data_IF_606080344773
#
_entry.id   IF_606080344773
#
_cell.length_a   1.000
_cell.length_b   1.000
_cell.length_c   1.000
_cell.angle_alpha   90.00
_cell.angle_beta   90.00
_cell.angle_gamma   90.00
#
_symmetry.space_group_name_H-M   'P 1'
#
loop_
_entity.id
_entity.type
_entity.pdbx_description
1 polymer ?
#
# COMPACT_ATOMS: atom_id res chain seq x y z
N UNK A 1 -38.42 -2.72 -4.00
CA UNK A 1 -37.68 -3.23 -3.22
C UNK A 1 -36.90 -1.91 -3.13
N UNK A 2 -37.13 -2.08 -1.69
CA UNK A 2 -35.94 -1.11 -1.21
C UNK A 2 -34.56 -1.09 -1.13
N UNK A 3 -33.99 -0.17 -1.64
CA UNK A 3 -32.73 0.12 -2.05
C UNK A 3 -32.16 -0.45 -0.72
N UNK A 4 -31.07 -1.29 -0.88
CA UNK A 4 -30.31 -1.88 0.65
C UNK A 4 -29.32 -0.23 0.97
N UNK A 5 -29.63 0.83 1.77
CA UNK A 5 -28.86 1.73 1.87
C UNK A 5 -27.86 1.48 3.06
N UNK A 6 -26.54 1.09 3.19
CA UNK A 6 -25.47 0.82 4.28
C UNK A 6 -25.97 1.68 5.07
N UNK A 7 -26.43 2.95 5.37
CA UNK A 7 -26.77 4.08 6.08
C UNK A 7 -28.01 3.72 6.86
N UNK A 8 -27.48 3.88 8.20
CA UNK A 8 -28.46 4.04 9.19
C UNK A 8 -28.79 5.46 9.95
N UNK A 9 -29.85 5.28 10.43
CA UNK A 9 -30.17 7.29 11.18
C UNK A 9 -31.11 6.32 12.23
N UNK A 10 -31.05 6.67 13.51
CA UNK A 10 -31.49 6.34 14.57
C UNK A 10 -31.53 7.90 15.37
N UNK A 11 -33.09 7.54 15.63
CA UNK A 11 -33.47 9.34 16.66
C UNK A 11 -33.00 8.64 18.07
N UNK A 12 -32.73 8.93 18.60
CA UNK A 12 -32.45 8.68 20.22
C UNK A 12 -32.83 9.33 21.20
N UNK A 13 -33.15 9.17 22.27
CA UNK A 13 -34.02 10.10 23.15
C UNK A 13 -33.22 9.63 24.75
N UNK A 14 -32.61 10.15 25.34
CA UNK A 14 -32.33 10.05 26.84
C UNK A 14 -33.39 10.81 27.86
N UNK A 15 -33.43 9.67 28.61
CA UNK A 15 -34.86 10.02 29.69
C UNK A 15 -34.10 11.47 30.71
N UNK A 16 -35.20 12.21 30.86
CA UNK A 16 -34.66 13.35 31.67
C UNK A 16 -34.20 12.81 32.99
N UNK A 17 -34.52 11.48 33.67
CA UNK A 17 -34.07 10.83 34.80
C UNK A 17 -32.25 10.97 34.80
N UNK A 18 -32.25 10.34 33.68
CA UNK A 18 -31.01 9.59 33.49
C UNK A 18 -29.96 11.15 33.27
N UNK A 19 -30.39 12.05 32.64
CA UNK A 19 -29.54 13.27 32.07
C UNK A 19 -29.73 14.24 33.42
N UNK A 20 -30.40 14.27 34.14
CA UNK A 20 -30.22 14.75 35.41
C UNK A 20 -29.32 14.31 36.93
N UNK A 21 -29.38 12.94 36.72
CA UNK A 21 -28.79 12.33 37.78
C UNK A 21 -26.71 12.54 36.95
N UNK A 22 -26.75 12.25 35.77
CA UNK A 22 -25.63 12.91 35.15
C UNK A 22 -24.88 14.23 35.69
N UNK A 23 -25.57 15.11 35.02
CA UNK A 23 -25.71 16.55 35.25
C UNK A 23 -25.07 16.24 36.64
N UNK A 24 -25.91 16.02 37.86
CA UNK A 24 -25.60 16.17 38.90
C UNK A 24 -23.90 15.90 39.67
N UNK A 25 -23.58 14.22 38.86
CA UNK A 25 -22.31 13.56 38.99
C UNK A 25 -21.50 14.40 38.31
N UNK A 26 -21.72 15.42 37.18
CA UNK A 26 -20.45 15.86 36.55
C UNK A 26 -20.63 17.15 37.08
N UNK A 27 -21.35 18.22 37.96
CA UNK A 27 -21.29 19.40 38.63
C UNK A 27 -20.64 19.11 39.76
N UNK A 28 -20.97 17.92 40.34
CA UNK A 28 -20.02 17.48 41.60
C UNK A 28 -18.64 17.46 41.28
N UNK A 29 -17.93 16.78 40.26
CA UNK A 29 -16.58 16.57 39.69
C UNK A 29 -16.34 17.80 39.33
N UNK A 30 -16.94 18.70 38.72
CA UNK A 30 -16.60 20.39 38.32
C UNK A 30 -16.51 21.04 39.52
N UNK A 31 -17.01 20.81 40.43
CA UNK A 31 -17.09 21.25 42.11
C UNK A 31 -15.53 21.43 43.00
N UNK A 32 -15.32 20.05 42.58
CA UNK A 32 -14.52 19.38 43.60
C UNK A 32 -12.35 20.07 42.80
N UNK A 33 -12.56 20.54 41.37
CA UNK A 33 -11.46 20.93 40.58
C UNK A 33 -11.58 22.64 40.20
N UNK A 34 -12.72 23.51 39.93
CA UNK A 34 -13.37 24.66 39.46
C UNK A 34 -12.90 25.54 40.48
N UNK A 35 -11.82 26.78 39.81
CA UNK A 35 -11.71 27.45 40.48
C UNK A 35 -13.00 28.92 40.77
N UNK A 36 -13.39 28.95 41.83
CA UNK A 36 -14.31 30.12 41.52
C UNK A 36 -14.08 30.87 42.23
N UNK A 37 -14.21 32.34 42.06
CA UNK A 37 -13.33 33.65 42.65
C UNK A 37 -14.44 33.72 43.76
N UNK A 38 -13.68 33.92 45.16
CA UNK A 38 -14.42 34.01 46.74
C UNK A 38 -14.78 32.39 47.22
N UNK A 39 -14.51 31.70 46.69
CA UNK A 39 -14.36 29.87 47.36
C UNK A 39 -13.63 29.25 47.07
N UNK A 40 -13.23 28.74 48.22
CA UNK A 40 -11.44 27.56 48.14
C UNK A 40 -12.14 26.22 47.13
N UNK A 41 -11.47 25.41 46.62
CA UNK A 41 -11.61 24.83 45.55
C UNK A 41 -12.24 23.43 46.40
N UNK A 42 -13.27 23.05 45.59
CA UNK A 42 -14.30 22.32 46.57
C UNK A 42 -15.30 22.27 47.36
N UNK A 43 -15.22 23.81 47.75
CA UNK A 43 -16.66 24.42 48.65
C UNK A 43 -17.20 25.11 48.02
N UNK A 44 -17.34 25.60 46.68
CA UNK A 44 -18.37 26.37 45.96
C UNK A 44 -20.19 25.63 45.74
N UNK A 45 -20.75 26.13 46.09
CA UNK A 45 -22.30 25.61 46.09
C UNK A 45 -22.65 25.02 44.89
N UNK A 46 -23.17 24.20 44.19
CA UNK A 46 -23.20 23.11 43.02
C UNK A 46 -24.45 24.33 42.23
N UNK A 47 -25.40 24.94 42.41
CA UNK A 47 -25.74 26.03 41.57
C UNK A 47 -25.10 26.66 41.36
N UNK A 48 -23.71 27.11 41.77
CA UNK A 48 -23.06 28.44 41.67
C UNK A 48 -22.21 27.65 40.06
N UNK A 49 -21.93 26.64 40.45
CA UNK A 49 -20.84 25.62 39.36
C UNK A 49 -21.70 25.17 37.97
N UNK A 50 -23.05 24.94 38.17
CA UNK A 50 -24.11 24.41 37.59
C UNK A 50 -24.30 25.84 36.48
N UNK A 51 -24.39 26.93 37.03
CA UNK A 51 -24.53 28.55 36.12
C UNK A 51 -23.62 28.58 35.83
N UNK A 52 -22.41 28.68 36.03
CA UNK A 52 -20.97 29.03 35.55
C UNK A 52 -20.43 28.62 34.80
N UNK A 53 -20.66 26.84 34.88
CA UNK A 53 -20.11 25.99 33.53
C UNK A 53 -21.00 25.49 33.10
N UNK A 54 -22.71 25.96 32.64
CA UNK A 54 -23.25 25.06 32.22
C UNK A 54 -22.92 24.54 31.11
N UNK A 55 -22.35 24.76 30.06
CA UNK A 55 -21.74 24.38 28.99
C UNK A 55 -20.91 23.77 29.00
N UNK A 56 -19.95 23.60 29.84
CA UNK A 56 -18.54 22.68 30.10
C UNK A 56 -19.64 21.63 30.64
N UNK A 57 -20.20 21.59 31.45
CA UNK A 57 -20.89 20.32 32.05
C UNK A 57 -21.86 20.00 31.06
N UNK A 58 -22.85 20.48 30.01
CA UNK A 58 -23.43 19.89 29.04
C UNK A 58 -23.09 19.09 28.19
N UNK A 59 -21.37 19.62 27.41
CA UNK A 59 -20.30 18.93 26.75
C UNK A 59 -19.94 17.73 27.74
N UNK A 60 -19.54 17.69 28.52
CA UNK A 60 -19.03 16.67 29.64
C UNK A 60 -20.61 15.48 29.32
N UNK A 61 -21.35 15.65 29.76
CA UNK A 61 -22.56 14.58 29.98
C UNK A 61 -23.07 14.25 28.72
N UNK A 62 -23.01 15.19 27.83
CA UNK A 62 -23.24 14.40 26.29
C UNK A 62 -22.22 13.45 25.75
N UNK A 63 -20.96 13.72 26.16
CA UNK A 63 -19.48 13.08 25.90
C UNK A 63 -20.11 11.66 26.62
N UNK A 64 -20.49 12.00 27.55
CA UNK A 64 -20.61 10.27 28.48
C UNK A 64 -22.11 9.35 28.16
N UNK A 65 -23.02 10.40 27.84
CA UNK A 65 -24.28 9.61 28.13
C UNK A 65 -24.45 8.99 26.52
N UNK A 66 -24.21 9.98 25.30
CA UNK A 66 -24.53 9.91 24.25
C UNK A 66 -23.80 8.73 23.14
N UNK A 67 -22.64 8.38 23.41
CA UNK A 67 -22.12 6.90 23.14
C UNK A 67 -22.36 5.99 23.96
N UNK A 68 -22.94 5.61 25.40
CA UNK A 68 -23.19 4.95 26.09
C UNK A 68 -24.78 4.41 24.72
N UNK A 69 -25.64 5.60 25.19
CA UNK A 69 -27.29 5.40 24.35
C UNK A 69 -26.95 4.46 23.05
N UNK A 70 -26.15 5.39 22.30
CA UNK A 70 -25.97 4.33 20.64
C UNK A 70 -25.53 3.00 20.94
N UNK A 71 -24.51 2.89 21.39
CA UNK A 71 -23.76 1.24 21.61
C UNK A 71 -25.32 0.33 22.22
N UNK A 72 -26.06 0.74 23.06
CA UNK A 72 -27.09 0.26 23.68
C UNK A 72 -27.96 0.15 22.69
N UNK A 73 -28.79 1.01 21.72
CA UNK A 73 -29.50 1.22 20.66
C UNK A 73 -28.79 0.09 19.67
N UNK A 74 -27.65 0.03 19.41
CA UNK A 74 -27.50 -0.70 17.96
C UNK A 74 -27.22 -2.27 18.50
N UNK A 75 -26.56 -2.10 20.22
CA UNK A 75 -27.10 -3.82 20.84
C UNK A 75 -28.34 -4.66 20.80
N UNK A 76 -29.02 -3.77 21.04
CA UNK A 76 -30.71 -4.08 21.27
C UNK A 76 -31.32 -4.46 19.63
N UNK A 77 -30.89 -3.39 18.65
CA UNK A 77 -30.87 -3.79 17.25
C UNK A 77 -30.31 -4.96 16.79
N UNK A 78 -29.28 -5.60 17.16
CA UNK A 78 -27.93 -6.41 16.80
C UNK A 78 -27.54 -5.66 15.39
N UNK A 79 -26.85 -4.30 15.63
CA UNK A 79 -26.65 -3.97 14.10
C UNK A 79 -25.24 -3.76 14.68
N UNK A 80 -24.79 -4.25 13.58
CA UNK A 80 -23.02 -3.47 13.50
C UNK A 80 -22.58 -3.03 12.58
N UNK A 81 -22.37 -1.52 13.54
CA UNK A 81 -21.51 -0.32 12.92
C UNK A 81 -20.35 -0.58 12.25
N UNK A 82 -19.97 -0.30 11.06
CA UNK A 82 -18.41 0.17 10.18
C UNK A 82 -18.43 1.21 9.87
N UNK A 83 -19.00 1.83 10.53
CA UNK A 83 -18.33 3.63 10.81
C UNK A 83 -18.27 4.38 12.00
N UNK A 84 -17.98 4.69 12.64
CA UNK A 84 -18.15 5.87 14.26
C UNK A 84 -19.52 6.43 14.12
N UNK A 85 -20.55 6.32 14.86
CA UNK A 85 -21.60 7.22 14.77
C UNK A 85 -21.70 8.66 15.10
N UNK A 86 -21.93 9.24 13.62
CA UNK A 86 -21.99 10.77 13.65
C UNK A 86 -23.26 11.39 14.46
N UNK A 87 -23.47 12.20 15.04
CA UNK A 87 -24.20 12.51 15.94
C UNK A 87 -24.77 14.38 15.37
N UNK A 88 -25.88 14.10 15.22
CA UNK A 88 -26.75 15.49 15.11
C UNK A 88 -27.73 15.78 15.69
N UNK A 89 -28.14 16.89 15.36
CA UNK A 89 -29.62 17.50 16.10
C UNK A 89 -29.67 16.88 17.73
N UNK A 90 -28.63 17.47 18.16
CA UNK A 90 -28.92 17.59 19.52
C UNK A 90 -29.62 18.18 20.24
N UNK A 91 -31.05 18.29 20.53
CA UNK A 91 -31.54 18.90 21.59
C UNK A 91 -31.25 18.71 23.10
N UNK A 92 -30.94 19.35 23.98
CA UNK A 92 -30.70 19.01 25.09
C UNK A 92 -31.08 20.04 25.63
N UNK A 93 -32.21 19.50 27.14
CA UNK A 93 -33.14 20.49 27.96
C UNK A 93 -32.49 20.12 29.60
N UNK A 94 -31.88 21.46 30.14
CA UNK A 94 -31.13 20.98 31.33
C UNK A 94 -32.27 19.90 32.56
N UNK A 95 -33.48 20.04 32.10
CA UNK A 95 -34.89 19.61 33.26
C UNK A 95 -35.39 18.40 31.96
N UNK A 96 -34.94 18.53 31.05
CA UNK A 96 -36.10 17.76 29.78
C UNK A 96 -35.03 15.86 29.40
N UNK A 97 -35.42 15.53 28.49
CA UNK A 97 -34.96 14.24 27.89
C UNK A 97 -33.81 15.02 26.27
N UNK A 98 -32.68 14.56 26.37
CA UNK A 98 -31.91 14.69 25.46
C UNK A 98 -32.16 14.13 24.40
N UNK A 99 -32.49 14.81 23.35
CA UNK A 99 -32.83 13.96 21.69
C UNK A 99 -31.69 14.03 21.00
N UNK A 100 -31.35 13.38 20.11
CA UNK A 100 -30.30 13.22 19.13
C UNK A 100 -30.55 12.20 18.09
N UNK A 101 -30.15 12.60 17.04
CA UNK A 101 -30.27 11.84 16.33
C UNK A 101 -28.47 10.91 15.46
N UNK A 102 -27.69 10.04 15.53
CA UNK A 102 -27.23 9.15 15.31
C UNK A 102 -27.29 8.38 14.24
N UNK A 103 -26.04 8.58 13.12
CA UNK A 103 -25.66 8.56 12.00
C UNK A 103 -25.37 7.63 11.38
N UNK A 104 -24.77 6.31 11.41
CA UNK A 104 -24.01 5.38 10.82
C UNK A 104 -23.85 4.13 9.76
N UNK A 105 -22.88 3.90 9.29
CA UNK A 105 -23.14 2.77 8.58
C UNK A 105 -23.15 1.26 8.82
N UNK A 106 -23.76 0.65 8.27
CA UNK A 106 -23.34 -1.30 8.27
C UNK A 106 -23.25 -2.04 7.28
N UNK A 107 -22.59 -3.10 7.12
CA UNK A 107 -22.76 -4.26 6.15
C UNK A 107 -24.24 -4.42 5.46
N UNK A 108 -24.07 -4.09 4.39
CA UNK A 108 -25.47 -4.22 3.46
C UNK A 108 -25.91 -6.21 3.66
N UNK A 109 -27.13 -6.50 3.97
CA UNK A 109 -27.55 -7.65 3.71
C UNK A 109 -27.70 -8.36 2.11
N UNK A 110 -26.80 -8.92 1.63
CA UNK A 110 -27.06 -9.44 0.34
C UNK A 110 -27.15 -11.38 0.28
N UNK A 111 -27.48 -11.16 -0.83
CA UNK A 111 -28.18 -12.89 -1.78
C UNK A 111 -26.58 -13.05 -2.01
N UNK A 112 -25.90 -14.33 -1.97
CA UNK A 112 -24.69 -14.78 -2.74
C UNK A 112 -25.93 -15.38 -4.01
N UNK A 113 -25.09 -14.72 -4.97
CA UNK A 113 -25.37 -15.19 -6.54
C UNK A 113 -24.45 -16.89 -6.66
N UNK A 114 -24.39 -17.06 -7.98
CA UNK A 114 -23.80 -18.05 -8.44
C UNK A 114 -21.97 -17.91 -7.90
N UNK A 115 -21.49 -18.70 -7.35
CA UNK A 115 -20.31 -18.63 -6.67
C UNK A 115 -19.18 -19.65 -6.94
N UNK A 116 -19.62 -20.73 -7.21
CA UNK A 116 -19.05 -22.29 -7.49
C UNK A 116 -19.26 -22.20 -9.44
N UNK A 117 -17.84 -22.84 -9.53
CA UNK A 117 -17.95 -23.55 -11.32
C UNK A 117 -17.89 -22.07 -11.82
N UNK A 118 -17.03 -21.17 -11.52
CA UNK A 118 -16.64 -19.87 -12.03
C UNK A 118 -15.72 -19.98 -13.07
N UNK A 119 -16.16 -19.79 -14.58
CA UNK A 119 -15.53 -20.02 -15.56
C UNK A 119 -14.17 -18.69 -15.69
N UNK A 120 -12.43 -19.25 -15.51
CA UNK A 120 -11.98 -18.12 -15.71
C UNK A 120 -10.89 -18.39 -16.80
N UNK A 121 -10.58 -17.73 -17.57
CA UNK A 121 -9.36 -17.28 -19.09
C UNK A 121 -8.14 -17.04 -18.11
N UNK A 122 -6.61 -18.03 -18.49
CA UNK A 122 -5.15 -17.40 -18.01
C UNK A 122 -4.60 -17.78 -18.89
N UNK A 123 -3.69 -16.74 -19.13
CA UNK A 123 -2.57 -17.04 -20.36
C UNK A 123 -1.59 -18.37 -19.82
N UNK A 124 -1.45 -19.08 -21.02
CA UNK A 124 -0.61 -20.18 -20.88
C UNK A 124 1.02 -19.65 -21.18
N UNK A 125 1.88 -19.54 -19.91
CA UNK A 125 3.55 -19.55 -19.94
C UNK A 125 3.64 -20.60 -19.95
N UNK A 126 4.61 -20.98 -21.22
CA UNK A 126 5.44 -21.79 -20.84
C UNK A 126 6.93 -21.45 -20.99
N UNK A 127 7.66 -22.09 -20.19
CA UNK A 127 9.34 -21.43 -19.59
C UNK A 127 10.01 -22.58 -20.58
N UNK A 128 10.53 -22.09 -22.09
CA UNK A 128 11.83 -23.07 -23.29
C UNK A 128 12.66 -23.12 -22.31
N UNK A 129 13.86 -23.95 -23.35
CA UNK A 129 15.37 -23.30 -22.85
C UNK A 129 15.94 -21.88 -22.94
N UNK A 130 15.45 -21.48 -24.57
CA UNK A 130 15.47 -19.61 -24.57
C UNK A 130 15.15 -18.95 -23.67
N UNK A 131 14.28 -19.04 -22.42
CA UNK A 131 13.74 -18.28 -21.31
C UNK A 131 15.08 -18.36 -20.36
N UNK A 132 15.42 -19.91 -20.00
CA UNK A 132 16.48 -20.25 -19.23
C UNK A 132 17.97 -19.66 -19.97
N UNK A 133 18.15 -19.37 -20.88
CA UNK A 133 19.31 -18.51 -21.35
C UNK A 133 19.06 -17.28 -21.40
N UNK A 134 18.06 -16.64 -21.81
CA UNK A 134 17.55 -15.03 -21.64
C UNK A 134 17.81 -14.76 -20.22
N UNK A 135 17.48 -15.35 -18.97
CA UNK A 135 17.51 -15.72 -17.83
C UNK A 135 19.33 -15.65 -17.39
N UNK A 136 20.05 -16.64 -17.83
CA UNK A 136 21.53 -16.41 -17.20
C UNK A 136 21.91 -15.27 -17.80
N UNK A 137 21.45 -15.02 -19.24
CA UNK A 137 22.61 -13.72 -19.85
C UNK A 137 22.36 -12.57 -18.79
N UNK A 138 20.87 -12.17 -18.14
CA UNK A 138 20.68 -11.24 -17.12
C UNK A 138 21.26 -11.38 -16.21
N UNK A 139 21.56 -12.18 -15.62
CA UNK A 139 22.57 -12.87 -14.63
C UNK A 139 24.31 -12.50 -14.43
N UNK A 140 24.26 -12.78 -15.60
CA UNK A 140 25.77 -12.63 -16.13
C UNK A 140 26.02 -11.22 -16.44
N UNK A 141 24.84 -10.72 -17.27
CA UNK A 141 25.31 -9.02 -17.52
C UNK A 141 25.43 -8.34 -15.84
N UNK A 142 24.56 -8.91 -14.91
CA UNK A 142 24.57 -8.04 -13.52
C UNK A 142 25.64 -7.70 -12.63
N UNK A 143 26.40 -9.43 -12.63
CA UNK A 143 27.44 -9.34 -12.29
C UNK A 143 28.70 -9.21 -12.96
N UNK A 144 28.82 -8.50 -14.37
CA UNK A 144 29.86 -8.28 -15.23
C UNK A 144 30.60 -7.50 -14.46
N UNK A 145 32.16 -7.38 -14.98
CA UNK A 145 33.14 -6.51 -14.71
C UNK A 145 33.63 -5.16 -15.64
N UNK A 146 33.43 -4.36 -14.80
CA UNK A 146 33.50 -3.06 -15.79
C UNK A 146 35.49 -3.31 -15.65
N UNK A 147 36.33 -3.39 -17.02
CA UNK A 147 37.58 -3.68 -17.12
C UNK A 147 37.95 -2.16 -17.82
N UNK A 148 38.92 -1.69 -17.55
CA UNK A 148 39.92 -0.44 -17.90
C UNK A 148 40.30 -0.82 -19.23
N UNK A 149 40.06 0.08 -20.28
CA UNK A 149 40.86 0.11 -21.69
C UNK A 149 41.34 0.86 -21.83
N UNK A 150 42.74 0.72 -22.57
CA UNK A 150 43.88 1.81 -22.45
C UNK A 150 44.26 1.58 -24.19
N UNK A 151 44.91 2.83 -24.56
CA UNK A 151 45.32 2.95 -25.99
C UNK A 151 44.10 3.09 -26.98
N UNK A 152 42.70 3.30 -26.43
CA UNK A 152 42.20 3.26 -27.95
C UNK A 152 40.71 4.61 -27.56
N UNK A 153 40.12 4.73 -28.67
CA UNK A 153 39.21 5.94 -28.23
C UNK A 153 38.02 5.06 -28.12
N UNK A 154 36.70 5.65 -27.43
CA UNK A 154 35.50 5.13 -26.39
C UNK A 154 34.84 5.09 -28.13
N UNK A 155 34.33 3.33 -27.92
CA UNK A 155 33.39 3.02 -29.36
C UNK A 155 31.66 2.78 -28.96
N UNK A 156 31.57 2.25 -29.55
CA UNK A 156 29.67 2.33 -29.03
C UNK A 156 29.58 0.61 -28.49
N UNK A 157 29.03 0.40 -26.58
CA UNK A 157 29.00 -0.49 -26.48
C UNK A 157 29.80 -0.25 -24.85
N UNK A 158 30.94 0.77 -25.09
CA UNK A 158 32.07 1.12 -24.20
C UNK A 158 30.98 2.21 -22.92
N UNK A 159 31.98 1.97 -21.76
CA UNK A 159 31.39 2.83 -20.51
C UNK A 159 32.45 3.66 -20.59
N UNK A 160 32.10 4.90 -20.56
CA UNK A 160 33.10 6.03 -20.39
C UNK A 160 33.07 6.31 -18.61
N UNK A 161 33.78 6.47 -17.86
CA UNK A 161 33.76 7.42 -16.30
C UNK A 161 34.10 8.43 -16.63
N UNK A 162 33.29 9.43 -16.03
CA UNK A 162 33.44 10.59 -16.39
C UNK A 162 33.26 11.60 -15.08
N UNK A 163 33.94 12.54 -14.98
CA UNK A 163 33.60 13.66 -14.45
C UNK A 163 32.89 15.18 -15.44
N UNK A 164 31.56 15.31 -14.84
CA UNK A 164 31.16 16.48 -15.46
C UNK A 164 30.25 17.53 -14.21
N UNK A 165 30.28 18.44 -15.38
CA UNK A 165 29.76 19.95 -15.03
C UNK A 165 28.53 20.45 -15.62
N UNK A 166 27.50 20.49 -15.07
CA UNK A 166 26.22 20.86 -15.91
C UNK A 166 25.99 22.42 -15.26
N UNK A 167 25.68 23.31 -16.29
CA UNK A 167 25.54 24.61 -16.04
C UNK A 167 24.17 24.86 -16.85
N UNK A 168 22.78 25.28 -16.07
CA UNK A 168 21.70 25.43 -16.31
C UNK A 168 21.70 26.69 -17.58
N UNK A 169 21.03 26.51 -19.00
CA UNK A 169 21.30 27.92 -19.83
C UNK A 169 20.36 29.08 -19.00
N UNK A 170 19.75 28.55 -18.25
CA UNK A 170 18.44 29.57 -17.58
C UNK A 170 18.72 30.15 -16.11
N UNK A 171 20.22 29.71 -15.72
CA UNK A 171 20.94 30.11 -14.76
C UNK A 171 19.79 29.01 -13.34
N UNK A 172 20.63 28.82 -12.25
CA UNK A 172 20.35 27.97 -11.12
C UNK A 172 21.70 27.32 -10.84
N UNK A 173 21.70 25.93 -10.12
CA UNK A 173 22.51 25.58 -9.45
C UNK A 173 23.33 24.35 -10.32
N UNK A 174 24.59 24.66 -10.60
CA UNK A 174 25.47 23.70 -11.13
C UNK A 174 25.23 22.42 -10.71
N UNK A 175 24.78 21.17 -11.82
CA UNK A 175 24.71 19.99 -11.79
C UNK A 175 26.49 19.43 -11.80
N UNK A 176 26.81 19.19 -10.53
CA UNK A 176 28.17 18.34 -10.58
C UNK A 176 28.43 16.93 -9.84
N UNK A 177 28.96 15.92 -10.77
CA UNK A 177 29.38 14.49 -10.60
C UNK A 177 30.58 14.31 -10.56
N UNK A 178 31.57 13.93 -9.63
CA UNK A 178 32.32 13.65 -9.47
C UNK A 178 33.34 12.37 -10.24
N UNK A 179 32.32 11.89 -10.01
CA UNK A 179 32.52 9.90 -11.32
C UNK A 179 31.18 9.72 -11.52
N UNK A 180 30.73 9.41 -13.19
CA UNK A 180 29.32 8.83 -13.47
C UNK A 180 30.23 7.77 -14.60
N UNK A 181 29.61 6.62 -14.63
CA UNK A 181 29.37 6.03 -15.85
C UNK A 181 28.56 5.94 -16.76
N UNK A 182 28.98 6.45 -17.86
CA UNK A 182 28.15 6.38 -18.86
C UNK A 182 28.28 5.78 -19.68
N UNK A 183 27.15 4.90 -20.00
CA UNK A 183 27.19 3.67 -21.49
C UNK A 183 26.84 4.39 -22.84
N UNK A 184 28.54 4.18 -24.13
CA UNK A 184 28.12 4.87 -25.22
C UNK A 184 27.48 4.28 -26.30
N UNK A 185 26.25 4.60 -26.94
CA UNK A 185 25.24 3.76 -27.70
C UNK A 185 24.71 3.06 -26.92
N UNK A 186 24.24 3.05 -25.58
CA UNK A 186 23.01 2.56 -24.94
C UNK A 186 21.85 3.71 -25.38
N UNK A 187 20.59 2.61 -25.07
CA UNK A 187 19.32 4.04 -25.00
C UNK A 187 18.83 4.71 -24.19
N UNK A 188 19.53 4.06 -22.94
CA UNK A 188 19.40 5.29 -21.70
C UNK A 188 20.69 6.26 -21.69
N UNK A 189 20.89 6.63 -22.75
CA UNK A 189 22.21 7.89 -22.46
C UNK A 189 21.47 8.44 -24.05
N UNK A 190 22.00 9.71 -23.42
CA UNK A 190 21.23 11.07 -24.46
C UNK A 190 22.04 11.16 -25.49
N UNK A 191 21.87 11.05 -26.78
CA UNK A 191 22.16 11.51 -27.98
C UNK A 191 23.68 12.30 -27.71
N UNK A 192 23.21 13.67 -27.02
CA UNK A 192 24.03 14.67 -26.92
C UNK A 192 25.61 13.80 -26.14
N UNK A 193 25.75 12.97 -25.55
CA UNK A 193 26.29 12.25 -24.75
C UNK A 193 27.40 11.05 -25.73
N UNK A 194 26.24 10.90 -26.75
CA UNK A 194 26.77 9.34 -27.42
C UNK A 194 27.41 9.97 -28.54
N UNK A 195 27.12 11.21 -29.35
CA UNK A 195 28.07 11.93 -30.22
C UNK A 195 29.02 12.82 -30.25
N UNK A 196 28.73 13.48 -28.90
CA UNK A 196 30.38 14.16 -28.28
C UNK A 196 31.06 13.27 -27.49
N UNK A 197 31.04 12.13 -26.87
CA UNK A 197 31.71 11.21 -26.43
C UNK A 197 32.39 9.93 -27.56
N UNK A 198 31.54 10.13 -28.51
CA UNK A 198 31.82 8.59 -29.40
C UNK A 198 33.61 9.59 -30.16
N UNK A 199 34.48 8.72 -29.58
CA UNK A 199 35.87 8.98 -30.55
C UNK A 199 36.76 9.49 -29.44
N UNK A 200 36.56 9.86 -27.99
CA UNK A 200 37.11 10.88 -27.19
C UNK A 200 38.02 9.81 -26.62
N UNK A 201 39.51 9.83 -26.20
CA UNK A 201 40.02 9.35 -25.58
C UNK A 201 40.17 9.66 -23.69
N UNK A 202 40.91 8.71 -22.96
CA UNK A 202 40.86 8.92 -21.66
C UNK A 202 41.82 10.29 -21.22
N UNK A 203 41.49 11.26 -20.41
CA UNK A 203 42.36 12.62 -20.04
C UNK A 203 40.79 13.86 -21.35
N UNK A 204 40.76 13.68 -22.41
CA UNK A 204 39.80 14.30 -23.39
C UNK A 204 38.81 15.16 -22.24
N UNK A 205 39.29 16.28 -22.73
CA UNK A 205 37.75 17.76 -22.25
C UNK A 205 36.62 17.79 -23.03
N UNK A 206 35.37 17.74 -22.78
CA UNK A 206 34.64 18.35 -24.50
C UNK A 206 33.58 18.98 -23.07
N UNK A 207 33.18 20.24 -24.41
CA UNK A 207 31.79 20.76 -23.87
C UNK A 207 30.74 20.88 -25.40
N UNK A 208 29.51 20.09 -24.51
CA UNK A 208 28.32 20.95 -25.51
C UNK A 208 27.06 20.67 -24.36
N UNK A 209 26.31 21.08 -25.34
CA UNK A 209 24.90 21.48 -24.91
C UNK A 209 23.81 20.18 -24.49
N UNK A 210 23.18 19.52 -23.87
CA UNK A 210 22.20 19.14 -23.42
C UNK A 210 20.25 19.47 -23.20
N UNK A 211 20.07 19.25 -24.34
CA UNK A 211 18.30 19.75 -24.20
C UNK A 211 17.40 18.28 -23.76
N UNK A 212 16.73 18.56 -22.68
CA UNK A 212 16.00 17.53 -22.00
C UNK A 212 14.94 17.87 -22.56
N UNK A 213 14.37 16.84 -23.12
CA UNK A 213 12.89 17.00 -23.19
C UNK A 213 11.77 17.66 -22.07
N UNK A 214 10.65 18.04 -22.29
CA UNK A 214 9.48 18.54 -20.97
C UNK A 214 8.91 16.73 -20.69
N UNK A 215 9.19 15.85 -20.93
CA UNK A 215 8.41 14.62 -20.28
C UNK A 215 9.88 14.02 -19.57
N UNK A 216 11.27 14.80 -19.35
CA UNK A 216 12.10 13.65 -19.19
C UNK A 216 11.67 13.14 -17.57
N UNK A 217 12.38 12.03 -17.13
CA UNK A 217 11.92 11.17 -15.63
C UNK A 217 12.51 12.40 -14.51
N UNK A 218 13.69 12.98 -14.59
CA UNK A 218 14.30 13.65 -13.45
C UNK A 218 13.07 15.16 -14.00
N UNK A 219 12.44 15.86 -13.20
CA UNK A 219 12.26 16.39 -12.69
C UNK A 219 12.57 18.37 -12.69
N UNK A 220 13.88 17.82 -12.20
CA UNK A 220 15.21 18.98 -12.45
C UNK A 220 15.33 19.24 -13.80
N UNK A 221 16.06 18.30 -14.73
CA UNK A 221 16.18 18.71 -16.30
C UNK A 221 14.97 18.79 -16.96
N UNK A 222 13.59 18.53 -16.95
CA UNK A 222 12.30 18.36 -17.55
C UNK A 222 12.34 19.98 -18.18
N UNK A 223 12.36 19.85 -19.70
CA UNK A 223 12.48 20.83 -20.47
C UNK A 223 13.79 21.89 -20.79
N UNK A 224 14.72 21.88 -19.45
CA UNK A 224 16.14 22.47 -19.22
C UNK A 224 16.98 22.33 -20.22
N UNK A 225 17.94 22.98 -20.39
CA UNK A 225 19.18 23.02 -21.71
C UNK A 225 20.44 22.96 -20.61
N UNK A 226 21.56 22.49 -20.58
CA UNK A 226 22.44 22.35 -19.81
C UNK A 226 23.76 22.30 -20.53
N UNK A 227 24.59 23.18 -20.32
CA UNK A 227 25.79 22.98 -21.24
C UNK A 227 26.80 22.28 -19.68
N UNK A 228 27.28 21.01 -20.83
CA UNK A 228 27.97 20.07 -19.76
C UNK A 228 29.78 20.73 -20.12
N UNK A 229 30.79 20.35 -19.08
CA UNK A 229 32.03 20.51 -19.19
C UNK A 229 31.97 18.91 -18.75
N UNK A 230 32.65 17.79 -19.75
CA UNK A 230 32.94 16.53 -18.97
C UNK A 230 34.65 16.05 -19.63
N UNK A 231 35.02 15.35 -18.53
CA UNK A 231 36.30 15.23 -18.30
C UNK A 231 36.36 13.67 -17.90
N UNK A 232 36.61 12.74 -19.26
CA UNK A 232 37.08 11.54 -19.77
C UNK A 232 37.77 10.96 -18.73
N UNK A 233 37.53 10.26 -17.52
CA UNK A 233 38.72 9.77 -16.55
C UNK A 233 39.43 8.56 -17.00
N UNK A 234 38.33 7.60 -17.66
CA UNK A 234 38.72 6.39 -18.15
C UNK A 234 37.11 5.79 -19.25
N UNK A 235 38.00 4.84 -19.60
CA UNK A 235 37.30 3.89 -20.70
C UNK A 235 37.33 2.51 -20.17
N UNK A 236 36.16 1.43 -19.97
CA UNK A 236 35.65 1.05 -19.29
C UNK A 236 35.24 0.03 -20.13
N UNK A 237 35.11 -1.82 -20.20
CA UNK A 237 33.89 -2.38 -21.14
C UNK A 237 33.86 -3.36 -19.90
N UNK A 238 32.32 -3.54 -20.55
CA UNK A 238 31.53 -4.47 -19.24
C UNK A 238 31.96 -5.86 -20.04
N UNK A 239 32.41 -6.64 -19.31
CA UNK A 239 33.54 -7.86 -19.64
C UNK A 239 32.09 -9.04 -18.55
N UNK A 240 31.34 -9.88 -19.42
CA UNK A 240 30.58 -10.88 -18.82
C UNK A 240 31.22 -12.17 -18.45
N UNK A 241 31.35 -12.54 -17.19
CA UNK A 241 31.86 -13.80 -16.22
C UNK A 241 31.64 -14.61 -17.98
N UNK A 242 32.52 -15.71 -18.13
CA UNK A 242 32.16 -16.81 -18.81
C UNK A 242 31.28 -18.02 -18.15
N UNK A 243 30.26 -18.55 -19.06
CA UNK A 243 29.47 -19.64 -18.43
C UNK A 243 30.44 -20.42 -17.92
N UNK A 244 30.63 -21.25 -17.38
CA UNK A 244 31.31 -22.15 -16.26
C UNK A 244 31.15 -22.32 -15.11
N UNK A 245 31.27 -23.55 -14.42
CA UNK A 245 31.61 -23.82 -12.52
C UNK A 245 31.94 -23.00 -11.76
N UNK A 246 32.69 -22.58 -12.01
CA UNK A 246 33.28 -21.41 -11.36
C UNK A 246 32.36 -20.17 -11.13
N UNK A 247 31.82 -19.64 -12.38
CA UNK A 247 30.45 -18.65 -12.45
C UNK A 247 29.35 -19.19 -11.89
N UNK A 248 28.81 -20.16 -12.04
CA UNK A 248 28.16 -21.11 -11.32
C UNK A 248 28.03 -21.59 -9.92
N UNK A 249 29.45 -21.27 -9.14
CA UNK A 249 29.48 -21.85 -7.80
C UNK A 249 29.51 -19.90 -7.45
N UNK A 250 29.62 -18.92 -7.88
CA UNK A 250 29.61 -17.48 -7.55
C UNK A 250 29.09 -16.74 -7.77
N UNK A 251 27.76 -17.65 -8.78
CA UNK A 251 26.37 -16.67 -8.87
C UNK A 251 25.43 -17.57 -8.21
N UNK A 252 25.46 -18.90 -8.79
CA UNK A 252 24.26 -19.79 -7.97
C UNK A 252 24.27 -20.67 -6.52
N UNK A 253 25.52 -20.71 -6.61
CA UNK A 253 26.12 -21.64 -5.18
C UNK A 253 26.01 -23.38 -5.57
N UNK A 254 26.35 -23.53 -6.72
CA UNK A 254 26.15 -24.80 -7.29
C UNK A 254 27.30 -25.24 -7.79
N UNK A 255 27.51 -26.43 -8.24
CA UNK A 255 28.77 -27.14 -8.77
C UNK A 255 29.48 -27.22 -10.24
N UNK A 256 28.00 -27.28 -10.77
CA UNK A 256 27.90 -27.17 -12.16
C UNK A 256 27.26 -26.04 -12.87
N UNK A 257 27.30 -25.81 -14.24
CA UNK A 257 26.33 -24.79 -14.92
C UNK A 257 24.85 -25.55 -15.16
N UNK A 258 25.43 -26.97 -15.29
CA UNK A 258 24.23 -27.58 -15.86
C UNK A 258 23.40 -27.49 -14.61
N UNK A 259 23.39 -27.88 -13.25
CA UNK A 259 22.79 -27.35 -11.68
C UNK A 259 22.64 -25.99 -12.17
N UNK A 260 22.95 -25.23 -12.13
CA UNK A 260 22.96 -23.60 -12.46
C UNK A 260 21.91 -23.59 -12.98
N UNK A 261 21.52 -24.01 -14.66
CA UNK A 261 20.90 -24.19 -15.34
C UNK A 261 19.49 -24.14 -14.91
N UNK A 262 19.62 -25.70 -13.91
CA UNK A 262 18.42 -26.42 -13.56
C UNK A 262 17.49 -25.44 -12.70
N UNK A 263 18.42 -24.81 -11.26
CA UNK A 263 18.49 -23.71 -10.59
C UNK A 263 17.42 -22.63 -10.70
N UNK A 264 18.19 -22.03 -12.40
CA UNK A 264 17.59 -21.13 -12.62
C UNK A 264 16.01 -21.35 -13.57
N UNK A 265 16.17 -22.42 -14.30
CA UNK A 265 14.75 -22.69 -14.49
C UNK A 265 13.46 -23.25 -13.77
N UNK A 266 14.11 -23.90 -12.50
CA UNK A 266 12.81 -23.97 -11.30
C UNK A 266 12.43 -22.88 -10.82
N UNK A 267 13.22 -21.67 -10.39
CA UNK A 267 13.13 -20.20 -10.78
C UNK A 267 12.34 -19.69 -11.13
N UNK A 268 12.31 -19.67 -12.48
CA UNK A 268 11.44 -18.92 -13.89
C UNK A 268 10.01 -20.34 -13.00
N UNK A 269 9.77 -21.37 -13.36
CA UNK A 269 8.73 -22.28 -13.08
C UNK A 269 8.09 -21.76 -11.96
N UNK A 270 8.80 -21.62 -10.46
CA UNK A 270 8.30 -21.03 -9.29
C UNK A 270 7.20 -19.84 -9.74
N UNK A 271 7.99 -18.79 -10.47
CA UNK A 271 7.65 -17.42 -10.58
C UNK A 271 6.59 -17.49 -11.52
N UNK A 272 6.63 -18.34 -12.64
CA UNK A 272 5.77 -18.48 -14.05
C UNK A 272 4.32 -18.84 -12.76
N UNK A 273 4.11 -20.00 -11.38
CA UNK A 273 2.92 -20.65 -10.69
C UNK A 273 2.82 -19.61 -10.16
N UNK A 274 3.73 -18.71 -9.12
CA UNK A 274 3.09 -17.93 -8.93
C UNK A 274 2.17 -16.51 -9.53
N UNK A 275 2.42 -16.14 -10.57
CA UNK A 275 2.24 -15.47 -11.32
C UNK A 275 0.58 -15.85 -12.07
N UNK A 276 0.72 -17.11 -12.53
CA UNK A 276 -0.70 -17.89 -12.20
C UNK A 276 -1.46 -18.16 -11.82
N UNK A 277 -0.81 -18.42 -10.20
CA UNK A 277 -2.04 -18.44 -9.14
C UNK A 277 -2.61 -16.83 -9.09
N UNK A 278 -1.76 -15.70 -8.91
CA UNK A 278 -1.98 -14.71 -8.73
C UNK A 278 -3.07 -14.20 -9.73
N UNK A 279 -2.83 -14.24 -11.09
CA UNK A 279 -3.89 -14.12 -12.17
C UNK A 279 -5.04 -14.92 -12.10
N UNK A 280 -4.54 -16.10 -11.67
CA UNK A 280 -6.31 -16.78 -11.67
C UNK A 280 -7.45 -16.21 -10.69
N UNK A 281 -6.79 -15.78 -9.33
CA UNK A 281 -7.38 -15.42 -8.22
C UNK A 281 -7.97 -13.81 -8.56
N UNK A 282 -7.14 -13.01 -8.91
CA UNK A 282 -7.33 -11.57 -9.67
C UNK A 282 -8.61 -11.85 -10.88
N UNK A 283 -8.89 -12.80 -11.67
CA UNK A 283 -9.74 -13.15 -12.35
C UNK A 283 -11.07 -13.73 -11.84
N UNK A 284 -10.96 -14.72 -10.93
CA UNK A 284 -12.18 -15.43 -10.04
C UNK A 284 -13.07 -14.08 -9.40
N UNK A 285 -12.07 -13.17 -8.30
CA UNK A 285 -12.01 -11.95 -7.52
C UNK A 285 -13.11 -11.10 -8.32
N UNK A 286 -12.50 -10.64 -9.88
CA UNK A 286 -13.17 -10.30 -10.81
C UNK A 286 -14.33 -10.28 -11.59
N UNK A 287 -14.31 -11.74 -11.63
CA UNK A 287 -15.78 -12.36 -12.18
C UNK A 287 -17.36 -12.61 -11.17
N UNK A 288 -16.76 -12.23 -9.56
CA UNK A 288 -16.96 -12.58 -8.45
C UNK A 288 -18.11 -11.23 -7.92
N UNK A 289 -16.73 -9.87 -8.54
CA UNK A 289 -17.61 -9.05 -8.23
C UNK A 289 -18.52 -8.34 -9.71
N UNK A 290 -18.11 -9.12 -10.37
CA UNK A 290 -19.03 -8.72 -11.54
C UNK A 290 -20.14 -9.19 -12.01
N UNK A 291 -20.48 -10.02 -10.55
CA UNK A 291 -21.35 -11.10 -11.03
C UNK A 291 -22.82 -10.60 -9.53
N UNK A 292 -22.06 -9.49 -8.67
CA UNK A 292 -23.17 -9.54 -7.70
C UNK A 292 -22.68 -7.85 -8.08
N UNK A 293 -24.36 -7.18 -7.47
CA UNK A 293 -24.87 -5.85 -7.16
C UNK A 293 -25.20 -5.49 -5.98
N UNK A 294 -24.17 -5.37 -4.87
CA UNK A 294 -24.72 -4.50 -3.74
C UNK A 294 -24.14 -3.37 -3.30
N UNK A 295 -24.83 -2.34 -2.26
CA UNK A 295 -24.20 -1.15 -2.24
C UNK A 295 -22.70 -1.40 -1.25
N UNK A 296 -21.71 -0.81 -1.18
CA UNK A 296 -20.76 -0.86 -0.05
C UNK A 296 -20.70 0.75 0.81
N UNK A 297 -20.44 -0.19 2.20
CA UNK A 297 -19.99 1.46 2.98
C UNK A 297 -19.18 2.34 2.77
N UNK A 298 -19.12 3.23 2.38
CA UNK A 298 -18.48 4.53 2.79
C UNK A 298 -17.58 4.69 3.25
N UNK A 299 -17.39 4.29 4.25
CA UNK A 299 -16.63 4.73 5.42
C UNK A 299 -15.40 2.82 5.14
N UNK A 300 -15.90 2.25 4.59
CA UNK A 300 -15.06 1.02 4.32
C UNK A 300 -13.91 1.29 2.98
N UNK A 301 -14.66 1.85 2.17
CA UNK A 301 -14.16 2.18 1.23
C UNK A 301 -13.04 3.38 0.82
N UNK A 302 -13.86 4.44 1.87
CA UNK A 302 -12.56 5.57 2.64
C UNK A 302 -11.43 4.96 3.04
N UNK A 303 -11.67 3.64 4.08
CA UNK A 303 -10.66 3.17 5.00
C UNK A 303 -9.71 2.47 3.82
N UNK A 304 -10.21 1.75 2.60
CA UNK A 304 -9.72 0.70 1.94
C UNK A 304 -8.78 2.05 0.50
N UNK A 305 -9.02 3.22 0.38
CA UNK A 305 -8.47 4.04 -0.54
C UNK A 305 -7.36 4.75 0.70
N UNK A 306 -7.50 4.89 1.73
CA UNK A 306 -6.43 5.40 2.83
C UNK A 306 -4.90 4.36 2.65
N UNK A 307 -5.37 3.28 2.98
CA UNK A 307 -4.77 1.97 3.13
C UNK A 307 -4.20 1.68 1.43
N UNK A 308 -4.76 2.21 0.44
CA UNK A 308 -3.67 1.43 -0.82
C UNK A 308 -2.85 2.90 -0.76
N UNK A 309 -3.14 4.09 -0.52
CA UNK A 309 -2.26 5.28 -0.38
C UNK A 309 -0.87 5.41 0.03
N UNK A 310 -1.40 4.94 1.72
CA UNK A 310 -0.24 4.20 2.64
C UNK A 310 0.86 3.33 2.09
N UNK A 311 0.38 2.39 1.57
CA UNK A 311 1.05 0.93 0.57
C UNK A 311 1.51 1.68 -0.52
N UNK A 312 1.64 2.66 -1.23
CA UNK A 312 1.94 3.21 -2.28
C UNK A 312 3.38 4.08 -1.52
N UNK A 313 2.82 5.26 -0.58
CA UNK A 313 3.74 6.07 0.27
C UNK A 313 4.99 4.83 0.65
N UNK A 314 4.81 3.95 1.04
CA UNK A 314 5.78 2.87 1.60
C UNK A 314 6.49 2.24 0.37
N UNK A 315 5.85 2.12 -0.77
CA UNK A 315 6.98 1.75 -1.68
C UNK A 315 7.96 2.37 -2.09
N UNK A 316 7.40 4.01 -1.99
CA UNK A 316 8.24 5.02 -2.63
C UNK A 316 9.34 4.83 -1.33
N UNK A 317 9.10 5.31 -0.05
CA UNK A 317 10.29 5.41 0.51
C UNK A 317 10.96 4.14 0.71
N UNK A 318 10.60 2.72 0.02
CA UNK A 318 11.32 1.48 0.14
C UNK A 318 12.64 2.01 -1.12
N UNK A 319 12.66 2.42 -1.73
CA UNK A 319 12.88 3.02 -3.11
C UNK A 319 14.04 3.96 -3.17
N UNK A 320 14.09 4.73 -1.80
CA UNK A 320 14.99 6.13 -1.02
C UNK A 320 14.03 7.25 -1.27
N UNK A 321 12.54 7.09 -1.66
CA UNK A 321 12.44 8.46 -2.53
C UNK A 321 11.25 8.95 -0.83
N UNK A 322 12.00 10.21 -0.71
CA UNK A 322 10.97 11.19 0.32
C UNK A 322 9.68 11.26 -0.13
N UNK A 323 8.75 10.54 0.08
CA UNK A 323 7.35 10.82 -0.43
C UNK A 323 6.84 12.06 -0.27
N UNK A 324 7.49 13.15 0.70
CA UNK A 324 6.85 14.75 0.98
C UNK A 324 7.97 15.44 -0.42
N UNK A 325 8.79 14.79 -0.89
CA UNK A 325 9.80 15.63 -2.01
C UNK A 325 9.11 15.84 -3.53
N UNK A 326 8.32 14.57 -2.98
CA UNK A 326 7.45 14.28 -4.60
C UNK A 326 6.31 15.55 -4.89
N UNK A 327 6.33 15.68 -5.88
CA UNK A 327 5.47 16.91 -6.80
C UNK A 327 4.32 15.75 -6.79
N UNK A 328 3.56 15.05 -6.24
CA UNK A 328 2.54 14.79 -6.50
C UNK A 328 0.89 15.17 -5.60
N UNK A 329 0.01 15.01 -6.51
CA UNK A 329 -1.44 15.46 -5.68
C UNK A 329 -1.93 14.08 -5.18
N UNK A 330 -1.57 14.21 -4.18
CA UNK A 330 -2.09 12.86 -3.28
C UNK A 330 -3.59 12.73 -3.04
N UNK A 331 -4.37 13.91 -3.08
CA UNK A 331 -5.60 14.23 -3.28
C UNK A 331 -6.65 13.34 -4.54
N UNK A 332 -5.67 13.90 -5.43
CA UNK A 332 -6.19 13.00 -6.62
C UNK A 332 -5.64 12.29 -7.28
N UNK A 333 -4.59 11.44 -6.57
CA UNK A 333 -4.23 10.15 -6.64
C UNK A 333 -5.15 9.32 -5.38
N UNK A 334 -5.61 9.67 -4.23
CA UNK A 334 -6.95 8.89 -3.42
C UNK A 334 -7.58 8.80 -4.42
N UNK A 335 -8.36 10.09 -5.04
CA UNK A 335 -8.88 9.75 -5.48
C UNK A 335 -9.96 8.49 -7.12
N UNK A 336 -8.92 8.90 -7.82
CA UNK A 336 -8.19 7.83 -8.51
C UNK A 336 -8.34 6.53 -7.93
N UNK A 337 -8.20 5.85 -7.00
CA UNK A 337 -8.39 4.53 -6.21
C UNK A 337 -9.72 4.66 -5.97
N UNK A 338 -10.91 5.18 -6.28
CA UNK A 338 -12.20 4.88 -5.61
C UNK A 338 -12.67 3.39 -5.98
N UNK A 339 -12.92 3.65 -7.20
CA UNK A 339 -13.43 2.72 -8.11
C UNK A 339 -12.70 1.31 -7.63
N UNK A 340 -11.49 1.12 -7.91
CA UNK A 340 -10.76 -0.20 -7.15
C UNK A 340 -10.74 -0.48 -5.64
N UNK A 341 -10.86 0.77 -4.97
CA UNK A 341 -11.51 0.67 -3.59
C UNK A 341 -12.85 -0.35 -3.40
N UNK A 342 -13.89 0.34 -4.00
CA UNK A 342 -15.17 -0.10 -4.03
C UNK A 342 -15.12 -2.19 -4.62
N UNK A 343 -14.03 -2.00 -5.32
CA UNK A 343 -13.98 -3.62 -5.92
C UNK A 343 -13.51 -4.33 -4.68
N UNK A 344 -12.46 -3.88 -4.17
CA UNK A 344 -11.63 -4.58 -3.06
C UNK A 344 -13.18 -4.90 -1.72
N UNK A 345 -13.64 -3.87 -1.07
CA UNK A 345 -14.42 -3.82 -0.14
C UNK A 345 -15.60 -4.86 -0.78
N UNK A 346 -16.20 -5.21 -1.75
CA UNK A 346 -16.83 -6.03 -2.35
C UNK A 346 -16.54 -7.00 -2.66
N UNK A 347 -15.27 -7.56 -2.83
CA UNK A 347 -13.93 -8.70 -2.86
C UNK A 347 -14.40 -9.31 -1.25
N UNK A 348 -13.64 -8.52 -0.71
CA UNK A 348 -13.79 -8.78 0.88
C UNK A 348 -14.86 -9.06 1.58
N UNK A 349 -16.33 -8.15 1.35
CA UNK A 349 -17.59 -8.48 1.79
C UNK A 349 -18.01 -9.84 1.41
N UNK A 350 -17.58 -9.99 0.08
CA UNK A 350 -18.04 -11.69 -0.67
C UNK A 350 -17.10 -13.16 -0.12
N UNK A 351 -16.57 -12.52 -0.06
CA UNK A 351 -15.09 -13.70 0.76
C UNK A 351 -15.85 -14.02 1.76
N UNK A 352 -15.83 -13.52 2.72
CA UNK A 352 -16.33 -12.95 4.25
C UNK A 352 -17.34 -13.71 4.02
N UNK A 353 -18.66 -14.11 3.35
CA UNK A 353 -20.28 -14.26 3.25
C UNK A 353 -19.75 -15.68 2.52
N UNK A 354 -18.99 -15.81 1.45
CA UNK A 354 -18.61 -17.02 1.42
C UNK A 354 -18.12 -18.48 1.87
N UNK A 355 -16.93 -17.75 3.14
CA UNK A 355 -16.76 -18.00 4.34
C UNK A 355 -17.41 -19.12 5.26
N UNK A 356 -18.42 -18.13 5.78
CA UNK A 356 -19.34 -18.47 6.51
C UNK A 356 -20.53 -19.55 5.95
N UNK A 357 -20.77 -19.41 4.56
CA UNK A 357 -21.74 -20.24 4.09
C UNK A 357 -21.20 -21.25 3.75
N UNK A 358 -19.98 -21.52 3.49
CA UNK A 358 -18.82 -22.77 3.09
C UNK A 358 -17.87 -23.58 4.48
N UNK A 359 -18.49 -22.48 5.68
CA UNK A 359 -17.74 -23.22 6.66
C UNK A 359 -16.31 -23.16 6.88
N UNK A 360 -15.60 -22.03 6.04
CA UNK A 360 -13.97 -21.94 5.79
C UNK A 360 -13.82 -20.71 6.62
N UNK A 361 -12.55 -21.64 8.16
CA UNK A 361 -11.97 -20.67 8.75
C UNK A 361 -10.76 -20.67 8.51
N UNK A 362 -9.79 -19.59 8.94
CA UNK A 362 -8.06 -20.00 9.36
C UNK A 362 -8.22 -21.26 10.86
N UNK A 363 -7.34 -21.84 10.37
CA UNK A 363 -6.98 -22.84 12.06
C UNK A 363 -5.61 -21.83 12.79
N UNK A 364 -5.50 -22.41 13.69
CA UNK A 364 -4.47 -21.38 14.71
C UNK A 364 -3.31 -22.29 14.33
N UNK A 365 -2.74 -23.11 13.41
CA UNK A 365 -1.48 -23.78 12.71
C UNK A 365 -1.25 -22.83 11.72
N UNK A 366 -2.56 -22.31 10.74
CA UNK A 366 -2.47 -21.49 9.80
C UNK A 366 -1.53 -20.20 10.21
N UNK A 367 -2.04 -19.21 11.31
CA UNK A 367 -2.30 -18.43 12.08
C UNK A 367 -0.42 -18.46 12.66
N UNK A 368 -0.34 -19.63 13.06
CA UNK A 368 0.84 -19.95 14.10
C UNK A 368 2.41 -19.39 12.50
N UNK A 369 2.22 -20.21 11.52
CA UNK A 369 3.33 -20.51 10.21
C UNK A 369 2.71 -19.13 9.84
N UNK A 370 1.93 -18.27 9.84
CA UNK A 370 2.26 -16.82 9.42
C UNK A 370 3.12 -16.13 10.13
N UNK A 371 2.95 -16.48 11.20
CA UNK A 371 3.69 -15.47 12.45
C UNK A 371 4.93 -16.01 12.37
N UNK A 372 5.08 -17.68 12.40
CA UNK A 372 6.74 -17.60 12.25
C UNK A 372 7.47 -16.88 10.64
N UNK A 373 6.52 -17.25 9.53
CA UNK A 373 7.03 -16.46 8.25
C UNK A 373 7.65 -14.87 8.63
N UNK A 374 6.40 -14.04 9.30
CA UNK A 374 6.80 -12.88 9.80
C UNK A 374 8.21 -12.56 10.73
N UNK A 375 8.63 -13.35 11.54
CA UNK A 375 9.37 -13.81 12.50
C UNK A 375 10.71 -13.87 11.75
N UNK A 376 10.64 -15.07 11.03
CA UNK A 376 11.75 -14.84 9.67
C UNK A 376 12.47 -14.06 8.94
N UNK A 377 11.09 -13.01 8.04
CA UNK A 377 11.57 -12.11 7.69
C UNK A 377 12.17 -10.53 8.40
N UNK A 378 11.39 -10.99 9.78
CA UNK A 378 11.69 -9.44 10.54
C UNK A 378 13.09 -9.53 11.32
N UNK A 379 13.57 -10.71 11.14
CA UNK A 379 14.53 -11.09 12.44
C UNK A 379 14.10 -11.07 14.30
N UNK A 380 12.73 -10.86 14.25
CA UNK A 380 12.31 -10.74 15.95
C UNK A 380 11.56 -11.82 16.23
N UNK A 381 11.69 -12.43 17.40
CA UNK A 381 11.00 -13.53 18.06
C UNK A 381 9.66 -13.57 17.76
N UNK A 382 9.12 -15.32 16.96
CA UNK A 382 7.44 -15.25 17.04
C UNK A 382 6.49 -14.56 18.25
N UNK A 383 7.17 -14.71 19.18
CA UNK A 383 6.74 -14.63 20.86
C UNK A 383 6.50 -12.63 21.13
N UNK A 384 7.74 -12.33 19.91
CA UNK A 384 7.32 -10.57 20.07
C UNK A 384 6.68 -10.00 19.14
N UNK A 385 6.65 -10.97 18.08
CA UNK A 385 5.43 -10.43 16.80
C UNK A 385 3.95 -10.55 17.51
N UNK A 386 4.04 -11.64 18.09
CA UNK A 386 2.38 -12.01 18.16
C UNK A 386 2.22 -11.12 19.62
N UNK A 387 2.88 -10.72 20.30
CA UNK A 387 2.53 -9.45 21.65
C UNK A 387 2.40 -7.70 21.09
N UNK A 388 3.17 -7.74 19.88
CA UNK A 388 2.87 -6.73 18.97
C UNK A 388 1.69 -6.61 18.46
N UNK A 389 0.93 -7.87 17.93
CA UNK A 389 -0.14 -7.82 17.24
C UNK A 389 -1.38 -7.69 18.04
N UNK A 390 -1.00 -8.32 19.54
CA UNK A 390 -2.29 -8.13 20.63
C UNK A 390 -2.15 -6.89 20.86
N UNK A 391 -1.26 -6.12 21.26
CA UNK A 391 -1.17 -4.78 21.43
C UNK A 391 -1.89 -3.98 20.77
N UNK A 392 -1.97 -3.98 19.03
CA UNK A 392 -1.91 -3.28 18.01
C UNK A 392 -3.78 -3.72 18.02
N UNK A 393 -4.44 -4.90 18.79
CA UNK A 393 -5.50 -5.26 18.11
C UNK A 393 -5.64 -5.75 16.56
N UNK A 394 -4.25 -6.30 16.08
CA UNK A 394 -4.35 -6.89 14.47
C UNK A 394 -4.28 -8.18 14.58
N UNK A 395 -4.93 -8.85 15.34
CA UNK A 395 -4.78 -10.58 15.14
C UNK A 395 -5.99 -10.77 14.58
N UNK A 396 -6.91 -10.22 15.49
CA UNK A 396 -8.32 -10.43 14.04
C UNK A 396 -8.15 -10.24 12.91
N UNK A 397 -7.62 -8.90 12.57
CA UNK A 397 -7.85 -8.74 11.56
C UNK A 397 -6.67 -9.65 10.43
N UNK A 398 -5.69 -10.34 11.06
CA UNK A 398 -4.73 -11.20 10.54
C UNK A 398 -5.75 -12.66 9.98
N UNK A 399 -6.30 -12.78 11.19
CA UNK A 399 -7.30 -13.87 11.02
C UNK A 399 -8.07 -14.09 9.93
N UNK A 400 -9.12 -12.64 10.31
CA UNK A 400 -9.58 -12.17 8.88
C UNK A 400 -9.14 -12.38 7.39
N UNK A 401 -7.90 -12.04 7.13
CA UNK A 401 -7.05 -11.87 6.11
C UNK A 401 -6.54 -13.50 5.73
N UNK A 402 -6.48 -14.52 6.39
CA UNK A 402 -5.75 -15.71 6.29
C UNK A 402 -7.48 -16.29 5.99
N UNK A 403 -8.60 -16.43 6.38
CA UNK A 403 -9.87 -16.83 6.07
C UNK A 403 -10.24 -16.56 4.84
N UNK A 404 -10.06 -15.08 4.52
CA UNK A 404 -10.09 -14.56 2.83
C UNK A 404 -9.15 -15.11 2.34
N UNK A 405 -8.20 -15.86 2.15
CA UNK A 405 -7.23 -16.06 1.52
C UNK A 405 -7.49 -17.22 1.08
N UNK A 406 -7.91 -18.43 2.73
CA UNK A 406 -8.25 -19.95 2.57
C UNK A 406 -9.32 -20.24 1.70
N UNK A 407 -10.88 -18.42 1.94
CA UNK A 407 -12.11 -18.48 0.84
C UNK A 407 -11.37 -18.43 -0.59
N UNK A 408 -10.49 -17.94 -0.95
CA UNK A 408 -10.02 -17.72 -2.45
C UNK A 408 -9.66 -18.83 -2.98
N UNK A 409 -8.19 -19.42 -2.28
CA UNK A 409 -8.08 -20.56 -2.68
C UNK A 409 -8.94 -21.91 -2.80
N UNK A 410 -9.84 -21.75 -1.75
CA UNK A 410 -11.76 -22.70 -1.93
C UNK A 410 -11.68 -22.48 -3.46
N UNK A 411 -12.10 -21.40 -3.82
CA UNK A 411 -13.41 -20.88 -4.86
C UNK A 411 -12.13 -21.00 -6.08
N UNK A 412 -10.88 -21.02 -6.10
CA UNK A 412 -9.65 -21.26 -7.42
C UNK A 412 -9.50 -23.19 -7.37
N UNK A 413 -10.20 -24.02 -6.32
CA UNK A 413 -10.06 -25.39 -6.52
C UNK A 413 -11.78 -25.73 -7.01
N UNK A 414 -12.26 -24.97 -6.98
CA UNK A 414 -13.87 -25.26 -7.16
C UNK A 414 -14.36 -24.07 -8.09
N UNK A 415 -13.41 -23.61 -8.89
CA UNK A 415 -13.68 -23.06 -10.73
C UNK A 415 -12.90 -23.81 -11.90
N UNK A 416 -13.46 -23.06 -13.04
CA UNK A 416 -13.00 -24.26 -14.51
C UNK A 416 -12.01 -23.27 -14.60
N UNK A 417 -10.64 -23.69 -14.75
CA UNK A 417 -9.49 -22.61 -15.12
C UNK A 417 -9.40 -22.83 -16.64
N UNK A 418 -9.31 -22.08 -17.72
CA UNK A 418 -9.34 -22.43 -18.87
C UNK A 418 -7.74 -21.95 -19.25
N UNK A 419 -6.86 -22.57 -20.16
CA UNK A 419 -5.66 -21.43 -20.27
C UNK A 419 -6.04 -21.15 -21.75
N UNK A 420 -5.85 -20.31 -22.20
CA UNK A 420 -5.43 -19.56 -23.61
C UNK A 420 -4.15 -20.09 -24.06
N UNK A 421 -4.04 -20.96 -25.19
CA UNK A 421 -3.04 -20.80 -25.85
C UNK A 421 -2.65 -19.06 -26.66
N UNK A 422 -1.79 -18.78 -26.17
CA UNK A 422 -1.04 -17.81 -27.42
C UNK A 422 -0.96 -18.16 -28.58
N UNK A 423 -2.12 -17.70 -29.59
CA UNK A 423 -1.95 -18.12 -30.81
C UNK A 423 -1.12 -17.36 -31.91
N UNK A 424 0.35 -18.06 -31.82
CA UNK A 424 1.31 -17.42 -32.45
C UNK A 424 1.34 -17.37 -33.89
#
# INVERSE_FOLDING_TARGET
>A
MTEATCRRELELEIPAETVQKAVERVAREFARVARVPGFRPGKAPITLIRRKYADDIKSEVLQSLVPEQVERAVSEQKMVPVSQPQIDKVDFAESGPVKFRATFEILPEFELGPYKDLEVEIDEIEIGDADVDKAIEEIRDRVANFVPVEGRAIADGDYAQLKLKGIPAGGGEPLEAASVLCHIGGEETMDAFNENLRGASAGDHKRFDVAYPADYPDPKLQGKTYSYAVEVLAIKQKQKPELNDEFAKEAGEVSSVEEFRGKVRQSLEQARDQRRTDQTREKILAKLVGSHDFPVPEALVNHQMDSRLERTVRALAAQGVDPRAVNVDWVALRQRQKDRAVEDVKAEMLLDRIATAENIDATEEEFDAEIAAMAERSGESATAIRANLTRQGALDRMKSKLRSNNTLDWLCRNSRIRTKSEEK
#
